data_IF_967708805049
#
_entry.id   IF_967708805049
#
_cell.length_a   1.000
_cell.length_b   1.000
_cell.length_c   1.000
_cell.angle_alpha   90.00
_cell.angle_beta   90.00
_cell.angle_gamma   90.00
#
_symmetry.space_group_name_H-M   'P 1'
#
loop_
_entity.id
_entity.type
_entity.pdbx_description
1 polymer ?
#
# COMPACT_ATOMS: atom_id res chain seq x y z
N UNK A 1 -13.09 20.54 -30.65
CA UNK A 1 -12.55 20.09 -28.94
C UNK A 1 -10.63 19.36 -29.49
N UNK A 2 -10.06 19.87 -28.80
CA UNK A 2 -8.79 19.53 -28.90
C UNK A 2 -8.44 17.95 -28.53
N UNK A 3 -7.37 16.94 -29.13
CA UNK A 3 -6.83 16.04 -29.08
C UNK A 3 -6.13 15.86 -27.14
N UNK A 4 -5.63 17.31 -26.99
CA UNK A 4 -4.78 17.44 -25.84
C UNK A 4 -5.67 17.45 -25.07
N UNK A 5 -6.74 18.25 -25.02
CA UNK A 5 -7.83 18.93 -23.92
C UNK A 5 -8.27 17.23 -23.25
N UNK A 6 -8.91 16.41 -24.40
CA UNK A 6 -9.33 14.73 -23.72
C UNK A 6 -8.08 14.06 -23.46
N UNK A 7 -6.90 14.10 -23.46
CA UNK A 7 -6.00 13.39 -22.86
C UNK A 7 -6.06 14.28 -21.49
N UNK A 8 -5.69 15.25 -21.30
CA UNK A 8 -5.21 15.93 -19.80
C UNK A 8 -6.56 15.44 -19.21
N UNK A 9 -7.75 15.50 -19.58
CA UNK A 9 -9.40 15.86 -18.75
C UNK A 9 -9.03 14.15 -18.07
N UNK A 10 -8.72 12.89 -19.32
CA UNK A 10 -8.54 11.28 -19.26
C UNK A 10 -7.32 11.24 -18.20
N UNK A 11 -6.28 11.91 -18.61
CA UNK A 11 -5.32 11.50 -17.41
C UNK A 11 -5.89 11.95 -15.40
N UNK A 12 -6.01 13.55 -15.21
CA UNK A 12 -6.72 13.73 -14.66
C UNK A 12 -7.57 13.11 -13.73
N UNK A 13 -8.97 12.21 -14.77
CA UNK A 13 -9.85 11.36 -14.23
C UNK A 13 -9.31 10.12 -13.80
N UNK A 14 -8.14 9.49 -14.66
CA UNK A 14 -7.42 8.32 -14.14
C UNK A 14 -6.47 8.59 -12.74
N UNK A 15 -5.98 9.72 -12.09
CA UNK A 15 -5.49 9.92 -11.25
C UNK A 15 -6.63 10.75 -9.86
N UNK A 16 -7.54 10.64 -10.77
CA UNK A 16 -8.35 11.23 -9.86
C UNK A 16 -9.24 9.73 -9.07
N UNK A 17 -9.32 8.74 -9.72
CA UNK A 17 -10.04 7.57 -9.22
C UNK A 17 -9.25 6.98 -7.31
N UNK A 18 -9.97 7.26 -6.38
CA UNK A 18 -8.91 6.71 -5.72
C UNK A 18 -8.85 4.99 -5.47
N UNK A 19 -7.22 4.63 -6.18
CA UNK A 19 -7.18 3.50 -5.63
C UNK A 19 -7.13 2.70 -4.14
N UNK A 20 -7.58 1.50 -4.50
CA UNK A 20 -7.55 0.98 -2.60
C UNK A 20 -5.95 0.15 -3.01
N UNK A 21 -5.13 0.38 -1.71
CA UNK A 21 -3.98 0.13 -1.11
C UNK A 21 -4.16 -0.20 0.35
N UNK A 22 -2.67 -1.50 0.14
CA UNK A 22 -2.81 -2.25 1.14
C UNK A 22 -1.85 -0.94 2.47
N UNK A 23 -2.46 -1.65 3.37
CA UNK A 23 -1.57 -1.10 5.01
C UNK A 23 -1.47 -1.78 6.13
N UNK A 24 -0.66 -1.58 6.85
CA UNK A 24 -0.87 -2.73 8.03
C UNK A 24 -1.07 -1.18 9.25
N UNK A 25 -2.25 -1.76 10.60
CA UNK A 25 -2.01 -1.11 11.65
C UNK A 25 -0.92 -1.27 12.45
N UNK A 26 -0.48 0.36 12.66
CA UNK A 26 0.71 0.77 13.71
C UNK A 26 0.70 0.48 14.94
N UNK A 27 -0.86 1.63 14.82
CA UNK A 27 -1.46 1.93 16.57
C UNK A 27 -3.03 1.95 16.35
N UNK A 28 -3.49 2.30 17.17
CA UNK A 28 -5.12 2.19 17.74
C UNK A 28 -5.17 3.03 18.74
N UNK A 29 -5.21 4.71 18.46
CA UNK A 29 -5.30 5.52 19.78
C UNK A 29 -6.75 6.03 20.00
N UNK A 30 -7.73 5.68 18.98
CA UNK A 30 -9.11 6.04 18.95
C UNK A 30 -9.74 4.57 18.78
N UNK A 31 -10.89 4.77 19.22
CA UNK A 31 -12.22 4.05 18.40
C UNK A 31 -12.84 4.55 16.70
N UNK A 32 -12.54 5.98 16.51
CA UNK A 32 -13.27 6.66 14.89
C UNK A 32 -11.94 6.02 14.36
N UNK A 33 -10.51 6.16 14.42
CA UNK A 33 -9.35 6.17 13.52
C UNK A 33 -7.64 5.17 14.28
N UNK A 34 -7.19 4.32 13.47
CA UNK A 34 -6.22 4.03 13.86
C UNK A 34 -5.23 4.46 12.80
N UNK A 35 -3.82 4.46 13.17
CA UNK A 35 -2.66 4.53 12.49
C UNK A 35 -2.28 3.70 11.84
N UNK A 36 -1.35 4.03 10.32
CA UNK A 36 -1.26 3.20 9.97
C UNK A 36 0.18 3.07 9.00
N UNK A 37 0.53 1.94 8.93
CA UNK A 37 1.97 1.77 7.77
C UNK A 37 1.75 1.54 6.34
N UNK A 38 1.38 2.75 5.50
CA UNK A 38 1.21 2.27 3.93
C UNK A 38 2.74 1.03 3.31
N UNK A 39 2.54 0.24 2.49
CA UNK A 39 3.18 -0.28 2.39
C UNK A 39 4.25 0.82 1.36
N UNK A 40 5.97 0.44 1.83
CA UNK A 40 6.77 1.32 1.48
C UNK A 40 6.69 2.66 2.03
N UNK A 41 6.10 2.66 2.72
CA UNK A 41 6.40 4.18 4.08
C UNK A 41 6.71 3.75 5.35
N UNK A 42 7.65 4.49 5.81
CA UNK A 42 8.07 4.45 7.05
C UNK A 42 7.41 5.06 7.91
N UNK A 43 6.28 6.37 8.05
CA UNK A 43 5.83 7.28 8.95
C UNK A 43 4.56 6.63 8.81
N UNK A 44 4.06 6.58 9.91
CA UNK A 44 2.63 6.10 10.21
C UNK A 44 1.55 7.19 9.73
N UNK A 45 0.63 7.08 8.84
CA UNK A 45 -0.29 7.92 8.30
C UNK A 45 -1.54 7.51 9.14
N UNK A 46 -2.86 8.33 9.72
CA UNK A 46 -3.75 8.63 9.89
C UNK A 46 -5.15 7.80 8.72
N UNK A 47 -5.58 6.59 9.33
CA UNK A 47 -6.59 6.08 8.02
C UNK A 47 -7.82 6.13 9.48
N UNK A 48 -9.33 6.56 9.19
CA UNK A 48 -10.54 6.96 9.25
C UNK A 48 -11.37 5.32 8.96
N UNK A 49 -11.97 4.69 10.42
CA UNK A 49 -12.77 4.03 10.24
C UNK A 49 -13.94 4.59 9.07
N UNK A 50 -14.76 3.63 8.96
CA UNK A 50 -15.94 3.76 7.84
C UNK A 50 -17.32 4.69 8.89
N UNK A 51 -17.14 5.93 8.43
CA UNK A 51 -18.81 6.23 9.35
C UNK A 51 -20.15 5.01 9.05
N UNK A 52 -20.14 4.30 8.25
CA UNK A 52 -21.30 2.89 8.06
C UNK A 52 -20.47 2.01 8.84
N UNK A 53 -19.24 1.51 9.44
CA UNK A 53 -19.07 0.67 10.05
C UNK A 53 -19.17 1.60 11.88
N UNK A 54 -19.92 2.41 12.04
CA UNK A 54 -20.34 3.07 13.56
C UNK A 54 -19.41 3.17 14.39
N UNK A 55 -18.07 1.91 14.58
CA UNK A 55 -17.55 1.60 15.47
C UNK A 55 -16.03 1.05 14.91
N UNK A 56 -14.84 0.74 15.90
CA UNK A 56 -13.99 -0.14 15.28
C UNK A 56 -14.07 -1.47 15.28
N UNK A 57 -13.89 -1.72 14.30
CA UNK A 57 -14.12 -3.49 13.81
C UNK A 57 -13.56 -3.93 15.23
N UNK A 58 -14.52 -4.65 15.55
CA UNK A 58 -13.89 -5.36 17.41
C UNK A 58 -12.75 -6.61 16.93
N UNK A 59 -12.52 -7.46 16.18
CA UNK A 59 -11.36 -7.98 15.65
C UNK A 59 -10.27 -6.88 14.85
N UNK A 60 -10.00 -5.99 15.16
CA UNK A 60 -8.89 -5.37 14.64
C UNK A 60 -7.55 -5.35 15.41
N UNK A 61 -6.65 -5.08 15.52
CA UNK A 61 -5.49 -5.72 16.59
C UNK A 61 -4.29 -4.88 15.42
N UNK A 62 -3.55 -4.36 16.24
CA UNK A 62 -2.31 -3.69 16.21
C UNK A 62 -1.23 -5.12 15.62
N UNK A 63 -0.98 -4.55 14.04
CA UNK A 63 -0.21 -5.61 13.36
C UNK A 63 -0.99 -6.24 12.12
N UNK A 64 -2.24 -5.94 12.59
CA UNK A 64 -3.68 -6.18 11.00
C UNK A 64 -2.85 -5.79 9.82
N UNK A 65 -3.75 -6.71 8.41
CA UNK A 65 -3.44 -6.00 7.26
C UNK A 65 -4.67 -5.34 6.98
N UNK A 66 -5.08 -3.92 6.21
CA UNK A 66 -5.86 -3.62 5.91
C UNK A 66 -6.06 -3.30 4.77
N UNK A 67 -7.04 -2.87 3.96
CA UNK A 67 -7.18 -2.27 2.62
C UNK A 67 -7.75 -0.76 3.08
N UNK A 68 -6.89 0.18 2.83
CA UNK A 68 -7.24 1.50 2.56
C UNK A 68 -7.91 2.41 1.32
N UNK A 69 -8.62 3.33 1.37
CA UNK A 69 -8.42 4.04 -0.05
C UNK A 69 -8.21 5.80 0.40
N UNK A 70 -8.07 6.95 -0.64
CA UNK A 70 -8.64 8.22 -0.02
C UNK A 70 -10.60 8.32 0.02
N UNK A 71 -10.38 9.07 0.84
CA UNK A 71 -12.37 9.22 0.65
C UNK A 71 -12.36 9.97 -0.50
N UNK A 72 -13.36 9.79 -0.84
CA UNK A 72 -14.11 10.35 -2.19
C UNK A 72 -14.81 11.84 -1.73
N UNK A 73 -14.28 13.27 -2.33
CA UNK A 73 -14.82 14.69 -1.23
C UNK A 73 -14.35 15.09 -0.35
N UNK A 74 -13.13 14.19 -0.15
CA UNK A 74 -11.76 14.92 1.60
C UNK A 74 -11.14 14.81 0.76
N UNK A 75 -9.76 15.70 0.32
CA UNK A 75 -8.55 15.35 -0.41
C UNK A 75 -7.57 15.19 0.96
N UNK A 76 -7.19 14.13 1.24
CA UNK A 76 -6.06 13.49 2.10
C UNK A 76 -6.65 13.58 3.47
N UNK A 77 -7.83 12.98 3.39
CA UNK A 77 -8.63 12.13 4.46
C UNK A 77 -8.44 10.27 3.91
N UNK A 78 -7.50 9.87 4.59
CA UNK A 78 -7.62 7.88 4.38
C UNK A 78 -8.59 7.60 4.62
N UNK A 79 -9.10 6.51 4.37
CA UNK A 79 -10.45 5.84 5.05
C UNK A 79 -10.46 3.69 4.97
N UNK A 80 -10.36 3.29 6.10
CA UNK A 80 -10.30 1.59 5.92
C UNK A 80 -11.29 1.34 5.20
N UNK A 81 -11.30 0.20 4.35
CA UNK A 81 -12.50 -0.18 3.50
C UNK A 81 -12.66 -1.44 3.57
N UNK A 82 -11.82 -2.17 4.13
CA UNK A 82 -11.39 -3.59 4.36
C UNK A 82 -10.70 -4.01 5.63
N UNK A 83 -10.58 -4.94 5.95
CA UNK A 83 -9.85 -5.53 6.85
C UNK A 83 -9.08 -6.88 5.93
N UNK A 84 -7.77 -6.80 6.02
CA UNK A 84 -6.99 -8.10 5.38
C UNK A 84 -6.85 -8.91 6.49
N UNK A 85 -7.12 -10.45 6.27
CA UNK A 85 -6.16 -11.01 6.60
C UNK A 85 -4.88 -11.15 6.39
N UNK A 86 -3.92 -10.94 6.97
CA UNK A 86 -2.60 -10.45 6.96
C UNK A 86 -1.91 -9.87 5.51
N UNK A 87 -1.07 -8.97 6.01
CA UNK A 87 -0.29 -8.61 4.95
C UNK A 87 1.14 -9.03 5.22
N UNK A 88 1.81 -9.65 4.45
CA UNK A 88 2.84 -10.12 5.11
C UNK A 88 3.93 -8.73 5.07
N UNK A 89 3.95 -8.68 6.21
CA UNK A 89 4.64 -7.38 6.83
C UNK A 89 6.30 -7.80 7.65
N UNK A 90 7.17 -7.41 7.83
CA UNK A 90 8.64 -7.69 7.84
C UNK A 90 8.68 -7.94 9.31
N UNK A 91 8.69 -8.89 10.22
CA UNK A 91 8.77 -9.25 11.40
C UNK A 91 9.70 -9.03 11.88
N UNK A 92 10.34 -7.88 12.82
CA UNK A 92 11.24 -7.25 13.27
C UNK A 92 12.17 -8.69 13.99
N UNK A 93 13.38 -8.98 13.90
CA UNK A 93 14.09 -10.49 14.01
C UNK A 93 13.77 -11.51 13.14
N UNK A 94 13.29 -11.13 11.45
CA UNK A 94 13.46 -12.37 10.57
C UNK A 94 14.38 -12.18 9.83
N UNK A 95 15.52 -13.33 9.16
CA UNK A 95 16.52 -12.80 8.30
C UNK A 95 16.37 -12.23 7.18
N UNK A 96 16.64 -11.30 7.23
CA UNK A 96 16.53 -10.01 5.78
C UNK A 96 16.84 -11.43 4.60
N UNK A 97 16.70 -11.52 3.74
CA UNK A 97 17.01 -12.67 2.48
C UNK A 97 18.39 -11.43 1.88
N UNK A 98 19.26 -12.16 2.58
CA UNK A 98 20.70 -11.69 1.47
C UNK A 98 21.00 -11.99 0.14
N UNK A 99 20.68 -10.72 -0.61
CA UNK A 99 20.69 -11.28 -2.60
C UNK A 99 22.07 -11.70 -1.91
N UNK A 100 22.12 -13.06 -2.82
CA UNK A 100 23.62 -13.57 -2.68
C UNK A 100 24.15 -12.79 -3.86
N UNK A 101 25.73 -12.34 -3.30
CA UNK A 101 26.53 -11.17 -3.90
C UNK A 101 27.83 -12.51 -4.02
N UNK A 102 27.32 -13.75 -4.61
CA UNK A 102 28.32 -14.51 -5.07
C UNK A 102 27.85 -14.65 -6.63
N UNK A 103 29.11 -15.04 -7.32
CA UNK A 103 29.18 -15.60 -8.73
C UNK A 103 28.02 -16.77 -9.17
N UNK A 104 27.64 -17.44 -8.17
CA UNK A 104 26.52 -18.39 -8.23
C UNK A 104 24.90 -18.41 -7.67
N UNK A 105 24.61 -16.74 -7.84
CA UNK A 105 23.08 -16.60 -7.56
C UNK A 105 22.65 -16.72 -9.03
N UNK A 106 21.29 -17.64 -9.06
CA UNK A 106 21.00 -18.60 -9.66
C UNK A 106 19.53 -16.66 -10.09
N UNK A 107 19.87 -16.10 -10.97
CA UNK A 107 19.21 -14.90 -10.85
C UNK A 107 17.68 -15.68 -11.80
N UNK A 108 16.70 -15.97 -10.83
CA UNK A 108 15.67 -16.76 -11.63
C UNK A 108 14.64 -14.84 -12.45
N UNK A 109 14.72 -15.30 -13.67
CA UNK A 109 13.38 -13.96 -14.23
C UNK A 109 14.32 -13.48 -15.02
N UNK A 110 15.70 -13.25 -14.98
CA UNK A 110 16.08 -12.85 -16.10
C UNK A 110 17.27 -13.16 -17.41
N UNK A 111 16.93 -12.74 -18.41
CA UNK A 111 17.59 -13.74 -19.60
C UNK A 111 18.87 -12.89 -20.01
N UNK A 112 19.79 -13.90 -19.80
CA UNK A 112 21.20 -13.65 -20.52
C UNK A 112 21.37 -13.40 -21.79
N UNK A 113 21.76 -11.97 -21.79
CA UNK A 113 22.13 -11.74 -23.66
C UNK A 113 23.43 -11.92 -23.60
N UNK A 114 24.38 -12.75 -24.36
CA UNK A 114 25.63 -12.81 -24.48
C UNK A 114 25.99 -11.81 -25.23
N UNK A 115 27.33 -11.31 -25.60
CA UNK A 115 27.89 -10.20 -25.69
C UNK A 115 28.91 -11.04 -26.58
N UNK A 116 29.67 -10.91 -28.12
CA UNK A 116 30.10 -11.71 -28.51
C UNK A 116 31.51 -10.87 -28.21
N UNK A 117 32.39 -11.42 -28.05
CA UNK A 117 33.94 -10.72 -27.58
C UNK A 117 34.45 -10.59 -29.02
N UNK A 118 34.75 -9.42 -29.34
CA UNK A 118 36.08 -9.05 -30.48
C UNK A 118 37.37 -9.38 -29.75
#
# INVERSE_FOLDING_TARGET
MSRKFLRDRAQRQAFYTPRPFNAQVYDIPSSEYCRVLVQGSINPVVAWFSRNMHHRPGELKIGNAILCQYKLGNRGQIEVIGNGTVIPTRIAGQPEVVIPAGPDAILTGLQVLAIPQI
#
